data_IF_012988382277
#
_entry.id   IF_012988382277
#
_cell.length_a   1.000
_cell.length_b   1.000
_cell.length_c   1.000
_cell.angle_alpha   90.00
_cell.angle_beta   90.00
_cell.angle_gamma   90.00
#
_symmetry.space_group_name_H-M   'P 1'
#
loop_
_entity.id
_entity.type
_entity.pdbx_description
1 polymer ?
#
# COMPACT_ATOMS: atom_id res chain seq x y z
N UNK A 1 -1.43 -20.06 -3.13
CA UNK A 1 -0.51 -19.22 -2.64
C UNK A 1 -1.54 -18.09 -1.60
N UNK A 2 -1.42 -18.63 -0.17
CA UNK A 2 -1.88 -17.77 0.55
C UNK A 2 -1.42 -17.40 2.55
N UNK A 3 -0.09 -17.75 1.92
CA UNK A 3 1.18 -18.13 3.12
C UNK A 3 1.12 -16.63 3.88
N UNK A 4 0.54 -15.45 2.65
CA UNK A 4 1.10 -14.04 3.49
C UNK A 4 -0.80 -13.45 3.15
N UNK A 5 -0.77 -12.82 4.76
CA UNK A 5 -2.01 -12.02 4.83
C UNK A 5 -2.11 -11.15 3.99
N UNK A 6 -3.28 -10.04 3.87
CA UNK A 6 -3.49 -9.04 3.02
C UNK A 6 -1.91 -8.18 2.98
N UNK A 7 -1.21 -7.73 1.65
CA UNK A 7 -0.88 -6.76 1.85
C UNK A 7 -0.89 -5.59 2.43
N UNK A 8 -0.20 -4.45 2.23
CA UNK A 8 -0.08 -3.26 2.98
C UNK A 8 -1.45 -2.01 2.14
N UNK A 9 -1.15 -2.35 0.77
CA UNK A 9 -2.43 -1.22 0.19
C UNK A 9 -3.43 -2.01 0.56
N UNK A 10 -4.08 -3.09 0.82
CA UNK A 10 -5.55 -3.62 1.03
C UNK A 10 -5.64 -3.55 2.59
N UNK A 11 -4.86 -3.57 3.48
CA UNK A 11 -4.92 -2.65 4.97
C UNK A 11 -5.13 -1.43 5.25
N UNK A 12 -4.66 -0.71 3.82
CA UNK A 12 -5.03 0.74 4.16
C UNK A 12 -5.83 1.23 3.53
N UNK A 13 -6.47 0.31 2.15
CA UNK A 13 -8.01 0.54 1.75
C UNK A 13 -9.22 0.25 3.32
N UNK A 14 -9.06 -0.78 3.81
CA UNK A 14 -9.68 -1.03 5.05
C UNK A 14 -9.71 -0.14 5.71
N UNK A 15 -8.31 0.08 6.43
CA UNK A 15 -7.95 1.26 7.46
C UNK A 15 -9.03 2.51 6.86
N UNK A 16 -9.10 2.96 5.67
CA UNK A 16 -10.16 4.25 5.71
C UNK A 16 -11.26 3.92 5.81
N UNK A 17 -12.16 2.55 5.54
CA UNK A 17 -13.36 2.81 5.98
C UNK A 17 -13.52 2.57 7.34
N UNK A 18 -14.39 3.59 8.10
CA UNK A 18 -14.53 3.63 9.54
C UNK A 18 -15.21 2.59 9.56
N UNK A 19 -16.68 2.08 8.61
CA UNK A 19 -17.42 1.29 8.98
C UNK A 19 -17.07 0.00 9.22
N UNK A 20 -16.09 -0.30 8.22
CA UNK A 20 -15.52 -1.85 8.22
C UNK A 20 -14.66 -2.11 9.63
N UNK A 21 -13.02 -1.64 10.19
CA UNK A 21 -12.89 -1.61 11.25
C UNK A 21 -13.57 -1.56 11.88
N UNK A 22 -14.20 -0.75 12.46
CA UNK A 22 -15.54 -0.57 13.51
C UNK A 22 -16.58 -1.82 13.71
N UNK A 23 -17.20 -2.52 12.53
CA UNK A 23 -18.04 -3.73 12.42
C UNK A 23 -16.90 -4.71 12.61
N UNK A 24 -16.08 -5.03 12.12
CA UNK A 24 -15.08 -5.80 12.58
C UNK A 24 -14.68 -6.12 13.88
N UNK A 25 -14.45 -5.34 14.52
CA UNK A 25 -13.98 -4.88 16.25
C UNK A 25 -15.25 -5.06 16.91
N UNK A 26 -16.54 -4.53 16.47
CA UNK A 26 -17.70 -4.79 17.06
C UNK A 26 -18.07 -6.65 17.57
N UNK A 27 -18.03 -6.99 15.79
CA UNK A 27 -18.59 -8.20 16.03
C UNK A 27 -17.17 -9.14 17.06
N UNK A 28 -16.24 -9.25 17.05
CA UNK A 28 -15.12 -9.33 17.38
C UNK A 28 -15.46 -9.16 19.24
N UNK A 29 -15.75 -8.19 19.54
CA UNK A 29 -16.14 -7.34 20.92
C UNK A 29 -17.54 -8.44 21.78
N UNK A 30 -18.24 -8.92 20.63
CA UNK A 30 -19.84 -9.13 20.95
C UNK A 30 -19.46 -10.83 20.88
N UNK A 31 -18.30 -11.69 20.59
CA UNK A 31 -18.10 -12.99 20.95
C UNK A 31 -17.67 -13.12 21.88
N UNK A 32 -17.68 -14.68 22.37
CA UNK A 32 -17.38 -15.09 23.33
C UNK A 32 -15.72 -15.69 23.52
N UNK A 33 -15.31 -15.50 24.87
CA UNK A 33 -14.26 -15.80 25.15
C UNK A 33 -12.92 -14.60 25.46
N UNK A 34 -11.72 -15.10 25.67
CA UNK A 34 -10.70 -13.82 25.69
C UNK A 34 -10.15 -12.82 24.39
N UNK A 35 -10.61 -12.98 23.52
CA UNK A 35 -10.62 -12.20 21.93
C UNK A 35 -11.72 -10.73 22.62
N UNK A 36 -13.12 -11.44 22.70
CA UNK A 36 -14.08 -10.49 23.23
C UNK A 36 -13.41 -9.32 24.17
N UNK A 37 -13.11 -9.25 24.98
CA UNK A 37 -12.52 -8.61 26.10
C UNK A 37 -11.22 -7.82 25.35
N UNK A 38 -10.50 -7.94 24.93
CA UNK A 38 -9.10 -7.23 24.43
C UNK A 38 -10.11 -6.45 23.10
N UNK A 39 -10.80 -6.86 22.32
CA UNK A 39 -11.53 -5.95 21.52
C UNK A 39 -12.09 -5.35 21.82
N UNK A 40 -13.46 -5.27 22.87
CA UNK A 40 -14.22 -4.19 23.83
C UNK A 40 -13.28 -3.35 24.14
N UNK A 41 -11.96 -3.38 24.44
CA UNK A 41 -11.18 -2.49 25.63
C UNK A 41 -10.78 -1.54 24.37
N UNK A 42 -10.84 -1.39 23.42
CA UNK A 42 -10.21 -0.72 22.12
C UNK A 42 -11.09 0.11 21.45
N UNK A 43 -11.41 1.42 21.15
CA UNK A 43 -12.42 1.55 20.90
C UNK A 43 -11.60 2.80 19.39
N UNK A 44 -10.67 3.53 19.03
CA UNK A 44 -9.42 4.15 19.11
C UNK A 44 -9.42 3.15 17.75
N UNK A 45 -9.41 3.79 16.27
CA UNK A 45 -8.77 2.78 15.02
C UNK A 45 -7.81 3.15 15.27
N UNK A 46 -6.76 4.04 16.13
CA UNK A 46 -5.16 4.11 16.25
C UNK A 46 -4.87 2.65 16.76
N UNK A 47 -5.57 2.01 17.53
CA UNK A 47 -5.54 1.03 18.74
C UNK A 47 -6.22 -0.10 18.07
N UNK A 48 -7.32 -0.62 17.11
CA UNK A 48 -7.84 -1.64 16.75
C UNK A 48 -7.36 -1.89 15.13
N UNK A 49 -6.83 -0.91 14.70
CA UNK A 49 -6.26 -1.50 12.93
C UNK A 49 -4.95 -2.63 13.19
N UNK A 50 -3.54 -1.96 14.41
CA UNK A 50 -2.54 -2.40 14.35
C UNK A 50 -3.02 -4.00 15.17
N UNK A 51 -3.83 -3.87 16.32
CA UNK A 51 -4.00 -5.52 16.58
C UNK A 51 -5.13 -6.76 15.68
N UNK A 52 -5.64 -5.83 15.04
CA UNK A 52 -6.59 -6.10 13.32
C UNK A 52 -5.62 -6.84 12.86
N UNK A 53 -4.10 -6.22 12.14
CA UNK A 53 -3.44 -6.81 11.34
C UNK A 53 -2.55 -7.61 12.25
N UNK A 54 -2.55 -7.53 13.47
CA UNK A 54 -0.70 -8.82 14.23
C UNK A 54 -2.29 -9.97 13.85
N UNK A 55 -3.19 -10.02 14.67
CA UNK A 55 -3.77 -11.01 14.84
C UNK A 55 -4.44 -11.75 13.94
N UNK A 56 -4.98 -10.76 12.88
CA UNK A 56 -5.45 -11.61 11.16
C UNK A 56 -4.83 -13.03 10.65
N UNK A 57 -3.11 -12.98 10.93
CA UNK A 57 -2.69 -13.98 10.00
C UNK A 57 -2.64 -15.06 10.90
N UNK A 58 -2.90 -15.00 12.25
CA UNK A 58 -2.73 -16.16 13.23
C UNK A 58 -4.05 -16.88 13.89
N UNK A 59 -5.22 -15.64 13.73
CA UNK A 59 -6.17 -16.01 14.62
C UNK A 59 -7.18 -16.08 13.20
N UNK A 60 -8.09 -17.57 13.40
CA UNK A 60 -8.83 -17.64 12.34
C UNK A 60 -10.67 -16.87 12.90
N UNK A 61 -11.08 -16.78 14.14
CA UNK A 61 -11.75 -15.80 14.50
C UNK A 61 -11.97 -14.31 13.91
N UNK A 62 -10.17 -13.74 13.91
CA UNK A 62 -10.22 -12.42 13.52
C UNK A 62 -10.16 -12.76 11.83
N UNK A 63 -10.00 -13.47 11.19
CA UNK A 63 -10.06 -14.00 9.94
C UNK A 63 -11.16 -13.62 9.65
N UNK A 64 -12.30 -14.98 10.08
CA UNK A 64 -13.41 -14.65 9.66
C UNK A 64 -13.95 -13.37 10.16
N UNK A 65 -14.07 -12.78 11.29
CA UNK A 65 -14.87 -11.07 11.27
C UNK A 65 -14.33 -10.48 10.61
N UNK A 66 -12.84 -10.03 9.62
CA UNK A 66 -12.41 -9.46 8.80
C UNK A 66 -13.14 -9.61 7.06
N UNK A 67 -13.26 -10.81 7.37
CA UNK A 67 -13.63 -11.06 5.56
C UNK A 67 -15.04 -11.26 5.58
N UNK A 68 -15.89 -11.53 6.45
CA UNK A 68 -17.37 -11.48 6.68
C UNK A 68 -18.25 -9.81 6.97
N UNK A 69 -17.13 -9.22 7.44
CA UNK A 69 -17.52 -7.53 7.46
C UNK A 69 -16.64 -6.61 6.03
N UNK A 70 -15.91 -7.28 5.40
CA UNK A 70 -16.03 -7.00 4.08
C UNK A 70 -16.82 -7.06 2.98
N UNK A 71 -17.36 -9.11 3.11
CA UNK A 71 -18.19 -9.46 2.35
C UNK A 71 -19.41 -8.43 2.31
N UNK A 72 -19.90 -8.30 3.57
CA UNK A 72 -20.85 -7.78 3.75
C UNK A 72 -20.95 -6.21 3.95
N UNK A 73 -20.41 -5.80 4.36
CA UNK A 73 -20.05 -4.37 3.92
C UNK A 73 -19.92 -3.47 3.16
N UNK A 74 -18.87 -3.97 2.65
CA UNK A 74 -18.07 -3.54 1.46
C UNK A 74 -18.87 -3.69 -0.07
N UNK A 75 -19.27 -5.33 0.15
CA UNK A 75 -19.80 -5.88 -1.22
C UNK A 75 -21.31 -6.29 -1.00
N UNK A 76 -21.50 -5.51 -0.36
CA UNK A 76 -23.42 -5.83 0.40
C UNK A 76 -23.92 -7.46 0.16
N UNK A 77 -22.56 -8.41 0.81
CA UNK A 77 -23.01 -9.96 0.52
C UNK A 77 -22.77 -10.03 -0.61
N UNK A 78 -22.93 -9.43 -1.74
CA UNK A 78 -22.86 -9.80 -2.86
C UNK A 78 -21.32 -10.62 -4.09
N UNK A 79 -20.50 -11.40 -2.94
CA UNK A 79 -19.76 -11.99 -3.56
C UNK A 79 -19.70 -13.32 -4.44
N UNK A 80 -20.97 -13.87 -4.85
CA UNK A 80 -21.37 -14.36 -5.85
C UNK A 80 -21.57 -14.27 -7.25
N UNK A 81 -21.49 -12.57 -7.43
CA UNK A 81 -21.68 -11.85 -8.50
C UNK A 81 -20.32 -11.89 -8.92
N UNK A 82 -19.86 -11.57 -10.48
CA UNK A 82 -18.66 -10.90 -10.91
C UNK A 82 -18.76 -9.38 -10.18
N UNK A 83 -16.94 -9.26 -10.17
CA UNK A 83 -16.59 -8.04 -9.79
C UNK A 83 -17.50 -6.85 -10.42
N UNK A 84 -17.17 -7.06 -12.11
CA UNK A 84 -17.80 -5.60 -12.96
C UNK A 84 -19.51 -5.43 -12.43
N UNK A 85 -20.43 -6.36 -12.18
CA UNK A 85 -21.59 -6.35 -12.00
C UNK A 85 -21.78 -5.86 -10.53
N UNK A 86 -20.64 -5.74 -9.97
CA UNK A 86 -20.42 -4.37 -8.33
C UNK A 86 -20.77 -2.95 -9.14
N UNK A 87 -20.71 -2.61 -10.26
CA UNK A 87 -20.79 -0.91 -11.04
C UNK A 87 -19.79 -0.34 -10.51
N UNK A 88 -18.98 -1.25 -9.87
CA UNK A 88 -17.93 -0.03 -9.43
C UNK A 88 -16.57 0.26 -10.15
N UNK A 89 -16.89 1.42 -11.05
CA UNK A 89 -16.20 2.17 -12.25
C UNK A 89 -14.76 2.64 -12.00
N UNK A 90 -13.61 2.68 -10.54
CA UNK A 90 -12.55 2.55 -10.32
C UNK A 90 -12.36 1.91 -8.81
N UNK A 91 -12.22 0.78 -8.71
CA UNK A 91 -11.88 0.05 -7.64
C UNK A 91 -10.86 0.39 -7.14
N UNK A 92 -10.36 0.83 -6.13
CA UNK A 92 -9.01 0.79 -5.31
C UNK A 92 -8.58 -0.11 -4.99
N UNK A 93 -6.68 -0.31 -5.34
CA UNK A 93 -5.98 -1.50 -5.66
C UNK A 93 -6.34 -2.80 -4.59
N UNK A 94 -6.35 -2.51 -2.92
CA UNK A 94 -6.70 -2.81 -2.02
C UNK A 94 -7.94 -3.23 -2.21
N UNK A 95 -9.55 -2.82 -2.25
CA UNK A 95 -10.84 -3.61 -2.54
C UNK A 95 -10.69 -4.44 -3.50
N UNK A 96 -10.20 -4.56 -4.81
CA UNK A 96 -9.61 -5.63 -5.41
C UNK A 96 -9.25 -6.52 -5.27
N UNK A 97 -7.94 -6.59 -4.43
CA UNK A 97 -7.19 -7.65 -3.69
C UNK A 97 -8.22 -8.44 -2.25
N UNK A 98 -8.99 -7.61 -2.19
CA UNK A 98 -10.02 -8.24 -1.20
C UNK A 98 -11.28 -9.11 -1.86
N UNK A 99 -11.59 -8.41 -3.11
CA UNK A 99 -12.40 -9.24 -3.76
C UNK A 99 -11.68 -10.66 -4.17
N UNK A 100 -10.44 -10.61 -4.86
CA UNK A 100 -9.68 -12.03 -5.59
C UNK A 100 -9.49 -12.19 -4.51
N UNK A 101 -8.88 -12.29 -2.93
CA UNK A 101 -9.39 -12.50 -1.80
C UNK A 101 -10.60 -13.66 -1.38
N UNK A 102 -11.19 -12.84 -1.32
CA UNK A 102 -13.17 -13.66 -0.81
C UNK A 102 -13.31 -14.18 -1.85
N UNK A 103 -13.77 -14.45 -2.80
CA UNK A 103 -14.01 -14.91 -4.06
C UNK A 103 -13.36 -15.60 -5.19
N UNK A 104 -11.85 -15.82 -5.26
CA UNK A 104 -10.85 -16.62 -6.25
C UNK A 104 -10.99 -15.68 -7.31
N UNK A 105 -11.70 -14.34 -7.55
CA UNK A 105 -11.91 -14.24 -8.99
C UNK A 105 -10.41 -13.12 -9.44
N UNK A 106 -9.67 -13.44 -10.11
CA UNK A 106 -8.39 -12.72 -10.70
C UNK A 106 -8.47 -11.21 -11.19
N UNK A 107 -8.75 -10.19 -10.36
CA UNK A 107 -8.99 -9.00 -11.02
C UNK A 107 -7.84 -8.29 -11.88
N UNK A 108 -6.81 -8.44 -11.24
CA UNK A 108 -5.49 -8.33 -11.74
C UNK A 108 -4.79 -9.14 -12.69
N UNK A 109 -4.86 -8.85 -14.20
CA UNK A 109 -4.70 -9.59 -15.05
C UNK A 109 -3.04 -9.17 -15.25
N UNK A 110 -2.59 -9.59 -16.17
CA UNK A 110 -0.95 -9.96 -16.32
C UNK A 110 -0.59 -8.73 -16.54
N UNK A 111 -0.73 -7.61 -16.28
CA UNK A 111 -0.45 -6.14 -15.83
C UNK A 111 0.33 -5.67 -14.64
N UNK A 112 -0.43 -6.59 -13.58
CA UNK A 112 0.24 -6.29 -12.62
C UNK A 112 1.56 -6.70 -11.50
N UNK A 113 1.93 -7.77 -12.77
CA UNK A 113 3.63 -8.22 -12.53
C UNK A 113 4.55 -6.94 -13.14
N UNK A 114 4.10 -6.02 -14.04
CA UNK A 114 4.60 -5.28 -14.65
C UNK A 114 5.12 -4.16 -13.89
N UNK A 115 4.51 -3.76 -12.83
CA UNK A 115 4.38 -2.77 -11.84
C UNK A 115 4.90 -3.04 -10.28
N UNK A 116 6.49 -3.71 -10.06
CA UNK A 116 6.94 -3.91 -8.77
C UNK A 116 7.88 -2.77 -9.40
N UNK A 117 7.79 -1.61 -8.67
CA UNK A 117 9.10 -0.55 -9.25
C UNK A 117 10.31 -1.04 -8.33
N UNK A 118 10.92 -1.41 -9.36
CA UNK A 118 12.53 -1.46 -9.07
C UNK A 118 12.90 -0.30 -9.32
N UNK A 119 12.50 0.35 -8.63
CA UNK A 119 13.11 1.78 -8.83
C UNK A 119 13.46 2.25 -6.67
N UNK A 120 15.01 1.38 -6.33
CA UNK A 120 15.40 2.41 -5.36
C UNK A 120 15.31 3.81 -5.37
N UNK A 121 14.85 5.07 -4.65
CA UNK A 121 15.36 5.87 -4.42
C UNK A 121 16.40 6.31 -4.49
N UNK A 122 18.02 6.65 -5.05
CA UNK A 122 19.28 6.66 -4.94
C UNK A 122 18.94 8.47 -4.77
N UNK A 123 17.93 9.38 -3.94
CA UNK A 123 18.43 10.78 -4.01
C UNK A 123 18.63 10.98 -2.76
N UNK A 124 20.29 10.46 -2.15
CA UNK A 124 20.67 11.56 -1.08
C UNK A 124 22.60 11.09 -1.22
N UNK A 125 23.11 11.57 -1.98
CA UNK A 125 24.50 10.98 -2.18
C UNK A 125 24.98 12.87 -1.78
N UNK A 126 24.70 13.60 -0.63
CA UNK A 126 25.17 14.37 -0.08
C UNK A 126 26.47 14.54 0.06
N UNK A 127 27.67 14.58 -0.60
CA UNK A 127 29.03 14.54 -0.16
C UNK A 127 29.83 14.34 -1.31
N UNK A 128 30.11 15.44 -1.81
CA UNK A 128 31.20 15.69 -2.81
C UNK A 128 31.91 16.75 -2.18
N UNK A 129 32.87 16.20 -1.27
CA UNK A 129 33.74 16.96 -0.37
C UNK A 129 34.86 17.02 -1.50
N UNK A 130 34.82 18.38 -2.01
CA UNK A 130 35.93 19.55 -2.50
C UNK A 130 37.57 18.14 -2.24
N UNK A 131 38.01 17.95 -3.32
CA UNK A 131 39.10 17.90 -3.71
C UNK A 131 39.31 18.40 -5.59
N UNK A 132 40.45 19.64 -5.09
CA UNK A 132 41.29 20.27 -5.74
C UNK A 132 41.95 19.31 -7.48
N UNK A 133 41.50 19.92 -9.07
CA UNK A 133 42.39 19.91 -9.57
C UNK A 133 42.44 21.12 -10.56
N UNK A 134 43.30 21.57 -10.83
CA UNK A 134 43.56 23.30 -11.52
C UNK A 134 43.26 23.09 -12.95
N UNK A 135 42.82 24.48 -13.51
CA UNK A 135 42.23 24.70 -14.57
C UNK A 135 42.66 23.90 -16.14
N UNK A 136 42.02 23.51 -16.91
CA UNK A 136 42.65 23.20 -18.36
C UNK A 136 43.61 24.63 -19.07
N UNK A 137 44.23 24.48 -19.98
CA UNK A 137 44.96 25.11 -20.89
C UNK A 137 43.92 26.12 -21.61
N UNK A 138 44.64 26.97 -21.69
CA UNK A 138 43.67 28.32 -22.80
C UNK A 138 44.90 27.94 -24.04
N UNK A 139 43.75 27.60 -25.22
CA UNK A 139 43.93 27.49 -26.63
C UNK A 139 44.23 29.00 -27.03
N UNK A 140 45.56 28.22 -28.19
CA UNK A 140 45.53 29.37 -29.32
C UNK A 140 45.01 30.66 -29.58
N UNK A 141 45.64 31.97 -29.18
CA UNK A 141 45.25 33.32 -29.09
C UNK A 141 45.96 33.56 -30.64
N UNK A 142 45.96 33.38 -31.89
CA UNK A 142 46.68 33.63 -33.10
C UNK A 142 45.43 34.45 -33.83
N UNK A 143 45.41 35.72 -33.60
CA UNK A 143 45.14 36.99 -33.92
C UNK A 143 45.35 38.29 -34.17
N UNK A 144 46.52 38.73 -35.00
CA UNK A 144 47.17 39.65 -35.18
C UNK A 144 46.60 40.99 -35.50
N UNK A 145 47.08 41.79 -35.04
CA UNK A 145 46.81 43.37 -35.30
C UNK A 145 48.45 44.33 -35.39
N UNK A 146 48.98 44.56 -36.35
CA UNK A 146 50.06 45.20 -36.44
C UNK A 146 49.80 46.94 -35.99
N UNK A 147 50.49 47.43 -35.78
CA UNK A 147 51.33 48.61 -36.67
C UNK A 147 52.06 49.34 -35.99
N UNK A 148 53.55 49.10 -36.71
CA UNK A 148 54.40 50.23 -36.09
C UNK A 148 54.28 51.78 -36.73
N UNK A 149 54.25 52.36 -35.55
CA UNK A 149 54.40 53.98 -35.95
C UNK A 149 54.34 54.77 -35.05
N UNK A 150 55.39 55.70 -34.36
CA UNK A 150 56.50 56.06 -34.68
C UNK A 150 57.62 56.19 -33.29
#
# INVERSE_FOLDING_TARGET
MADKGPPAYAWDWFSRQKLLWREARSRLASGGGPLAGRYAAVEDRRDVLPLLRADYPHDPDVRRAVDETIAEVAFLGRVDVRFAELGVRSAPRGMRWWWTALTGEPLDGPQAARQAPTEVPEQLVLGDLAVLDPEPALDDVAGGYGDRRH
#
